data_IF_908425767688
#
_entry.id   IF_908425767688
#
_cell.length_a   1.000
_cell.length_b   1.000
_cell.length_c   1.000
_cell.angle_alpha   90.00
_cell.angle_beta   90.00
_cell.angle_gamma   90.00
#
_symmetry.space_group_name_H-M   'P 1'
#
loop_
_entity.id
_entity.type
_entity.pdbx_description
1 polymer ?
#
# COMPACT_ATOMS: atom_id res chain seq x y z
N UNK A 1 21.33 -39.68 -18.14
CA UNK A 1 21.73 -39.54 -16.76
C UNK A 1 20.97 -38.04 -17.14
N UNK A 2 20.28 -37.46 -16.63
CA UNK A 2 19.62 -35.67 -16.40
C UNK A 2 19.92 -35.54 -14.56
N UNK A 3 20.98 -34.63 -14.98
CA UNK A 3 21.79 -34.00 -13.91
C UNK A 3 20.49 -33.06 -13.13
N UNK A 4 19.63 -33.37 -13.25
CA UNK A 4 18.52 -32.02 -12.57
C UNK A 4 17.17 -33.21 -11.78
N UNK A 5 17.16 -32.74 -10.55
CA UNK A 5 16.05 -33.89 -10.10
C UNK A 5 15.03 -33.01 -9.66
N UNK A 6 13.68 -32.91 -9.59
CA UNK A 6 12.94 -32.12 -9.57
C UNK A 6 12.15 -32.20 -8.08
N UNK A 7 12.90 -31.43 -7.17
CA UNK A 7 12.44 -31.24 -6.12
C UNK A 7 10.73 -31.16 -5.41
N UNK A 8 10.41 -29.80 -6.47
CA UNK A 8 8.59 -29.56 -6.07
C UNK A 8 8.41 -29.31 -7.34
N UNK A 9 7.11 -29.16 -7.58
CA UNK A 9 6.19 -29.02 -8.94
C UNK A 9 5.07 -27.88 -7.98
N UNK A 10 4.81 -26.99 -8.25
CA UNK A 10 3.29 -26.38 -8.27
C UNK A 10 3.13 -25.18 -9.55
N UNK A 11 1.77 -25.22 -9.79
CA UNK A 11 1.38 -24.43 -10.91
C UNK A 11 0.88 -22.94 -10.63
N UNK A 12 0.92 -22.63 -9.27
CA UNK A 12 0.42 -21.34 -8.37
C UNK A 12 1.13 -21.29 -6.81
N UNK A 13 2.17 -20.67 -6.76
CA UNK A 13 2.38 -20.30 -5.16
C UNK A 13 1.82 -19.03 -4.70
N UNK A 14 1.74 -18.92 -3.46
CA UNK A 14 1.24 -17.93 -2.95
C UNK A 14 2.45 -17.52 -2.18
N UNK A 15 3.21 -16.20 -2.40
CA UNK A 15 3.86 -15.81 -1.49
C UNK A 15 3.46 -15.11 0.34
N UNK A 16 3.17 -15.80 0.95
CA UNK A 16 2.41 -15.00 2.35
C UNK A 16 3.58 -13.83 2.58
N UNK A 17 5.23 -13.95 2.62
CA UNK A 17 6.22 -12.92 3.11
C UNK A 17 7.71 -14.16 2.57
N UNK A 18 8.53 -13.02 3.06
CA UNK A 18 10.09 -13.85 2.63
C UNK A 18 10.08 -15.53 3.08
N UNK A 19 9.50 -15.71 4.24
CA UNK A 19 9.52 -17.40 5.13
C UNK A 19 8.05 -17.81 4.80
N UNK A 20 7.28 -17.40 3.90
CA UNK A 20 5.71 -17.92 3.85
C UNK A 20 5.89 -18.38 2.83
N UNK A 21 4.86 -19.45 2.28
CA UNK A 21 4.98 -20.14 1.44
C UNK A 21 3.51 -21.05 0.85
N UNK A 22 2.45 -20.72 0.28
CA UNK A 22 2.20 -22.40 0.13
C UNK A 22 1.33 -22.10 -1.14
N UNK A 23 0.93 -23.33 -1.82
CA UNK A 23 0.42 -24.15 -3.04
C UNK A 23 -0.75 -23.63 -3.05
N UNK A 24 -0.99 -22.66 -4.10
CA UNK A 24 -2.95 -22.35 -4.57
C UNK A 24 -3.26 -23.49 -5.22
N UNK A 25 -2.35 -23.72 -6.73
CA UNK A 25 -2.75 -24.54 -7.58
C UNK A 25 -1.35 -25.65 -7.63
N UNK A 26 -2.09 -27.32 -7.55
CA UNK A 26 -1.08 -28.13 -7.25
C UNK A 26 -0.34 -28.46 -8.57
N UNK A 27 0.44 -28.85 -8.78
CA UNK A 27 1.60 -29.52 -10.11
C UNK A 27 1.67 -30.65 -9.00
N UNK A 28 2.74 -31.89 -9.83
CA UNK A 28 2.64 -33.19 -9.88
C UNK A 28 3.18 -33.36 -8.72
N UNK A 29 4.14 -33.06 -7.73
CA UNK A 29 4.13 -32.95 -6.67
C UNK A 29 3.32 -32.54 -5.11
N UNK A 30 3.85 -33.15 -3.94
CA UNK A 30 3.21 -32.71 -2.65
C UNK A 30 3.37 -31.41 -2.81
N UNK A 31 2.67 -30.71 -2.20
CA UNK A 31 2.48 -29.17 -2.24
C UNK A 31 3.74 -28.50 -1.37
N UNK A 32 4.41 -27.47 -1.81
CA UNK A 32 5.20 -26.34 -1.17
C UNK A 32 4.11 -26.09 -0.14
N UNK A 33 5.00 -26.46 1.00
CA UNK A 33 4.27 -25.57 2.35
C UNK A 33 5.30 -24.98 3.11
N UNK A 34 5.52 -23.41 3.54
CA UNK A 34 6.49 -22.84 4.13
C UNK A 34 4.83 -22.30 5.46
N UNK A 35 5.13 -22.23 6.31
CA UNK A 35 4.04 -21.72 7.47
C UNK A 35 4.50 -20.35 8.10
N UNK A 36 5.72 -20.03 7.69
CA UNK A 36 6.27 -18.67 9.02
C UNK A 36 5.72 -18.51 10.26
N UNK A 37 5.71 -19.99 10.78
CA UNK A 37 5.86 -19.88 11.78
C UNK A 37 4.26 -20.25 12.35
N UNK A 38 3.35 -20.41 12.11
CA UNK A 38 2.08 -20.86 12.24
C UNK A 38 1.86 -22.60 12.74
N UNK A 39 1.33 -22.85 13.37
CA UNK A 39 1.35 -24.13 14.02
C UNK A 39 -0.31 -24.77 13.10
N UNK A 40 -0.16 -25.97 12.66
CA UNK A 40 -1.23 -26.70 12.26
C UNK A 40 -1.04 -28.16 12.17
N UNK A 41 -2.09 -28.77 12.60
CA UNK A 41 -2.13 -30.93 12.59
C UNK A 41 -2.82 -30.70 10.88
N UNK A 42 -1.85 -32.73 11.20
CA UNK A 42 -2.76 -32.88 9.73
C UNK A 42 -1.20 -32.97 8.90
N UNK A 43 -2.22 -33.84 7.72
CA UNK A 43 -1.29 -34.11 6.20
C UNK A 43 -1.14 -32.71 5.54
N UNK A 44 0.43 -32.34 4.80
CA UNK A 44 1.03 -31.83 4.31
C UNK A 44 -0.17 -30.86 3.52
N UNK A 45 -1.21 -31.33 2.72
CA UNK A 45 -2.05 -31.14 2.30
C UNK A 45 -3.30 -30.65 3.18
N UNK A 46 -3.81 -30.78 3.75
CA UNK A 46 -4.60 -30.56 4.95
C UNK A 46 -3.98 -29.35 5.33
N UNK A 47 -2.82 -29.66 5.60
CA UNK A 47 -1.97 -27.74 6.52
C UNK A 47 -1.70 -26.55 5.63
N UNK A 48 -1.97 -26.91 3.82
CA UNK A 48 -1.27 -26.33 3.09
C UNK A 48 -2.89 -25.86 2.73
N UNK A 49 -4.24 -26.43 2.66
CA UNK A 49 -5.83 -25.79 2.63
C UNK A 49 -6.05 -25.15 3.44
N UNK A 50 -5.60 -25.59 4.86
CA UNK A 50 -5.50 -24.68 6.13
C UNK A 50 -4.73 -23.40 6.31
N UNK A 51 -3.26 -23.43 5.87
CA UNK A 51 -2.80 -22.32 5.45
C UNK A 51 -3.61 -21.11 4.48
N UNK A 52 -3.62 -21.55 3.64
CA UNK A 52 -4.11 -20.96 2.55
C UNK A 52 -5.71 -20.06 2.51
N UNK A 53 -6.48 -21.07 3.48
CA UNK A 53 -7.44 -20.26 3.81
C UNK A 53 -7.13 -19.19 4.76
N UNK A 54 -6.47 -19.51 6.10
CA UNK A 54 -5.87 -18.41 7.13
C UNK A 54 -5.12 -17.05 6.02
N UNK A 55 -4.78 -17.55 4.91
CA UNK A 55 -4.16 -16.01 4.42
C UNK A 55 -5.12 -15.62 3.30
N UNK A 56 -6.31 -16.36 3.46
CA UNK A 56 -6.94 -15.68 2.31
C UNK A 56 -8.54 -14.97 3.29
N UNK A 57 -8.93 -15.64 3.93
CA UNK A 57 -9.56 -14.94 5.52
C UNK A 57 -9.09 -14.18 6.12
N UNK A 58 -7.44 -13.86 6.80
CA UNK A 58 -7.01 -13.07 7.31
C UNK A 58 -7.92 -11.97 7.93
N UNK A 59 -8.09 -11.60 8.95
CA UNK A 59 -8.41 -10.22 9.26
C UNK A 59 -7.48 -9.33 10.29
N UNK A 60 -7.75 -8.09 10.05
CA UNK A 60 -6.93 -7.19 10.96
C UNK A 60 -6.63 -7.34 11.93
N UNK A 61 -5.67 -6.93 12.95
CA UNK A 61 -5.55 -7.76 14.33
C UNK A 61 -5.55 -9.08 14.88
N UNK A 62 -5.98 -10.06 13.33
CA UNK A 62 -6.32 -11.52 13.94
C UNK A 62 -4.77 -12.34 14.90
N UNK A 63 -5.08 -12.87 15.90
CA UNK A 63 -4.42 -13.71 16.75
C UNK A 63 -4.09 -15.12 16.78
N UNK A 64 -3.29 -15.73 16.48
CA UNK A 64 -3.23 -17.39 16.65
C UNK A 64 -2.37 -17.79 17.27
N UNK A 65 -2.34 -19.16 17.90
CA UNK A 65 -1.72 -19.61 18.61
C UNK A 65 -0.30 -20.07 18.70
N UNK A 66 0.75 -19.35 19.78
CA UNK A 66 2.12 -19.80 19.14
C UNK A 66 2.66 -20.39 20.90
N UNK A 67 2.03 -20.97 21.38
CA UNK A 67 1.88 -21.79 22.75
C UNK A 67 3.21 -22.33 22.51
N UNK A 68 3.99 -22.69 23.33
CA UNK A 68 5.33 -23.37 23.46
C UNK A 68 5.56 -23.90 24.66
N UNK A 69 6.75 -25.07 24.40
CA UNK A 69 7.11 -25.79 25.89
C UNK A 69 7.90 -25.05 26.44
N UNK A 70 8.08 -24.81 27.87
CA UNK A 70 9.43 -24.36 28.16
C UNK A 70 10.84 -24.72 27.70
N UNK A 71 11.97 -23.88 28.00
CA UNK A 71 13.00 -24.36 27.28
C UNK A 71 13.98 -25.23 28.45
N UNK A 72 14.61 -26.16 28.16
CA UNK A 72 15.33 -26.83 28.75
C UNK A 72 15.97 -25.83 29.99
N UNK A 73 16.59 -24.96 29.62
CA UNK A 73 17.27 -23.43 30.59
C UNK A 73 16.17 -23.29 31.98
N UNK A 74 15.09 -22.98 31.41
CA UNK A 74 13.86 -23.08 31.87
C UNK A 74 13.52 -23.50 33.29
N UNK A 75 13.56 -25.10 32.41
CA UNK A 75 12.60 -26.41 33.30
C UNK A 75 13.85 -26.43 34.45
N UNK A 76 15.44 -26.67 34.29
CA UNK A 76 16.56 -26.03 35.43
C UNK A 76 16.16 -25.30 36.07
N UNK A 77 16.16 -23.70 35.99
CA UNK A 77 16.16 -22.72 36.73
C UNK A 77 14.90 -23.08 37.79
N UNK A 78 13.72 -23.19 37.03
CA UNK A 78 12.39 -23.63 37.93
C UNK A 78 12.37 -25.10 38.37
N UNK A 79 13.22 -26.06 38.29
CA UNK A 79 12.72 -26.83 38.82
C UNK A 79 11.69 -27.83 38.36
N UNK A 80 11.09 -27.10 37.23
CA UNK A 80 9.58 -27.40 36.17
C UNK A 80 9.79 -28.76 35.65
N UNK A 81 8.86 -29.17 35.21
CA UNK A 81 8.73 -30.39 34.44
C UNK A 81 8.11 -29.76 33.37
N UNK A 82 8.44 -30.13 31.80
CA UNK A 82 7.98 -29.85 30.59
C UNK A 82 6.24 -29.00 30.44
N UNK A 83 6.22 -28.18 30.77
CA UNK A 83 5.03 -27.06 30.78
C UNK A 83 4.79 -26.59 30.05
N UNK A 84 3.47 -26.76 28.82
CA UNK A 84 3.07 -25.44 27.84
C UNK A 84 2.84 -23.88 28.45
N UNK A 85 3.71 -23.47 27.83
CA UNK A 85 3.74 -21.91 28.01
C UNK A 85 2.39 -21.57 27.00
N UNK A 86 0.77 -21.00 27.37
CA UNK A 86 -0.24 -20.79 26.46
C UNK A 86 0.31 -19.12 25.96
N UNK A 87 0.35 -18.97 24.85
CA UNK A 87 0.61 -17.44 24.08
C UNK A 87 -0.09 -17.44 22.75
N UNK A 88 -0.90 -16.42 23.05
CA UNK A 88 -1.15 -15.75 21.41
C UNK A 88 -0.21 -14.77 20.70
N UNK A 89 -0.03 -14.57 19.32
CA UNK A 89 -0.03 -14.23 19.20
C UNK A 89 -0.72 -13.14 17.53
N UNK A 90 0.11 -11.95 17.54
CA UNK A 90 -0.63 -10.93 15.76
C UNK A 90 -0.40 -11.81 14.78
N UNK A 91 -1.30 -12.68 14.48
CA UNK A 91 -0.62 -13.42 12.42
C UNK A 91 -0.26 -12.60 12.05
N UNK A 92 1.35 -12.95 11.22
CA UNK A 92 2.37 -11.82 10.57
C UNK A 92 2.51 -12.31 9.13
N UNK A 93 1.13 -12.36 8.48
CA UNK A 93 0.69 -13.08 6.97
C UNK A 93 0.27 -11.59 5.98
N UNK A 94 1.00 -10.36 6.45
CA UNK A 94 0.87 -9.19 5.49
C UNK A 94 2.25 -9.32 5.05
N UNK A 95 2.60 -8.67 3.91
CA UNK A 95 4.07 -8.98 3.18
C UNK A 95 5.18 -8.30 4.21
N UNK A 96 6.33 -8.56 4.31
CA UNK A 96 7.53 -7.73 5.46
C UNK A 96 8.21 -6.53 4.75
N UNK A 97 7.94 -6.50 3.73
CA UNK A 97 8.10 -5.00 2.56
C UNK A 97 9.79 -5.08 2.90
N UNK A 98 10.25 -6.34 3.22
CA UNK A 98 11.86 -6.50 2.52
C UNK A 98 12.63 -5.47 1.01
N UNK A 99 11.22 -5.91 0.22
CA UNK A 99 11.44 -5.67 -0.93
C UNK A 99 9.91 -4.31 -1.19
N UNK A 100 10.31 -3.23 -2.61
CA UNK A 100 9.34 -2.21 -2.90
C UNK A 100 8.19 -2.94 -3.52
N UNK A 101 6.93 -3.20 -2.76
CA UNK A 101 6.04 -3.70 -3.86
C UNK A 101 5.33 -2.93 -5.15
N UNK A 102 5.34 -2.97 -6.17
CA UNK A 102 4.99 -2.56 -7.57
C UNK A 102 4.23 -2.97 -8.63
N UNK A 103 3.60 -2.96 -9.46
CA UNK A 103 3.01 -3.19 -10.31
C UNK A 103 1.91 -4.00 -10.36
N UNK A 104 0.90 -3.22 -8.81
CA UNK A 104 -0.21 -4.23 -8.10
C UNK A 104 -1.29 -4.90 -9.58
N UNK A 105 -2.17 -5.83 -9.40
CA UNK A 105 -2.78 -6.20 -10.05
C UNK A 105 -3.55 -7.77 -9.30
N UNK A 106 -4.85 -7.69 -10.18
CA UNK A 106 -5.68 -8.86 -9.65
C UNK A 106 -5.75 -10.01 -9.88
N UNK A 107 -5.48 -11.45 -9.57
CA UNK A 107 -5.29 -12.69 -9.85
C UNK A 107 -6.15 -13.31 -9.37
N UNK A 108 -6.66 -14.80 -9.73
CA UNK A 108 -7.29 -15.65 -9.20
C UNK A 108 -6.04 -16.28 -8.41
N UNK A 109 -6.73 -16.88 -7.05
CA UNK A 109 -5.71 -17.40 -6.13
C UNK A 109 -7.04 -18.54 -5.67
N UNK A 110 -6.94 -19.74 -5.84
CA UNK A 110 -7.70 -21.02 -4.64
C UNK A 110 -9.54 -20.54 -5.21
N UNK A 111 -9.65 -20.18 -6.43
CA UNK A 111 -10.97 -19.70 -7.14
C UNK A 111 -11.62 -18.53 -6.47
N UNK A 112 -10.82 -17.80 -5.57
CA UNK A 112 -11.38 -16.15 -5.29
C UNK A 112 -10.03 -15.49 -5.74
N UNK A 113 -10.49 -13.94 -5.63
CA UNK A 113 -9.60 -13.05 -6.07
C UNK A 113 -8.53 -12.20 -5.50
N UNK A 114 -7.28 -12.11 -5.30
CA UNK A 114 -6.59 -11.78 -4.60
C UNK A 114 -5.18 -10.72 -5.40
N UNK A 115 -4.86 -9.95 -4.75
CA UNK A 115 -3.52 -8.68 -4.86
C UNK A 115 -2.88 -9.24 -4.97
N UNK A 116 -1.96 -9.34 -6.15
CA UNK A 116 -0.38 -9.53 -6.26
C UNK A 116 0.23 -8.60 -6.97
N UNK A 117 1.35 -8.29 -6.74
CA UNK A 117 2.69 -7.17 -6.64
C UNK A 117 3.97 -7.92 -7.90
N UNK A 118 4.16 -7.17 -8.73
CA UNK A 118 5.92 -7.25 -8.12
C UNK A 118 6.85 -6.55 -7.31
N UNK A 119 7.93 -7.02 -7.20
CA UNK A 119 9.07 -6.39 -6.53
C UNK A 119 10.22 -5.70 -6.97
N UNK A 120 10.60 -5.08 -6.42
CA UNK A 120 12.20 -4.10 -6.83
C UNK A 120 13.15 -4.06 -5.37
N UNK A 121 14.29 -3.96 -5.58
CA UNK A 121 15.17 -3.62 -4.33
C UNK A 121 14.59 -2.00 -3.76
N UNK A 122 14.90 -1.71 -2.67
CA UNK A 122 14.37 -0.77 -1.86
C UNK A 122 15.96 0.25 -2.43
N UNK A 123 15.72 1.49 -2.79
CA UNK A 123 17.18 2.55 -2.67
C UNK A 123 18.04 2.04 -2.11
N UNK A 124 17.18 2.16 -0.82
CA UNK A 124 18.28 2.44 0.90
C UNK A 124 17.17 1.80 1.79
N UNK A 125 18.27 1.82 2.78
CA UNK A 125 17.39 1.25 4.22
C UNK A 125 16.98 1.89 4.47
N UNK A 126 16.71 3.11 4.95
CA UNK A 126 16.14 3.69 5.75
C UNK A 126 14.49 4.06 5.08
N UNK A 127 14.39 4.46 3.63
CA UNK A 127 13.19 4.33 2.66
C UNK A 127 12.61 3.00 2.97
N UNK A 128 12.99 1.75 3.03
CA UNK A 128 12.66 0.36 3.90
C UNK A 128 12.44 0.21 4.99
N UNK A 129 13.08 1.42 6.01
CA UNK A 129 12.18 1.34 7.40
C UNK A 129 11.59 1.98 7.62
N UNK A 130 11.27 3.16 6.79
CA UNK A 130 10.19 4.14 6.74
C UNK A 130 8.64 3.42 5.99
N UNK A 131 9.18 2.28 5.29
CA UNK A 131 7.95 1.78 4.41
C UNK A 131 7.26 1.06 5.48
N UNK A 132 8.16 -0.24 6.13
CA UNK A 132 7.80 -0.92 6.99
C UNK A 132 7.07 -0.35 8.30
N UNK A 133 7.87 0.68 8.93
CA UNK A 133 7.02 1.22 9.77
C UNK A 133 5.46 1.86 9.81
N UNK A 134 5.51 2.47 8.62
CA UNK A 134 4.17 3.06 7.89
C UNK A 134 2.99 2.12 7.87
N UNK A 135 3.84 0.67 7.15
CA UNK A 135 2.80 -0.24 6.84
C UNK A 135 1.94 -0.68 7.98
N UNK A 136 2.88 -1.30 9.67
CA UNK A 136 3.08 -1.72 10.16
C UNK A 136 1.60 -0.87 11.17
N UNK A 137 1.43 0.67 11.39
CA UNK A 137 0.53 1.02 11.77
C UNK A 137 -0.55 1.06 10.60
N UNK A 138 -0.61 1.18 9.29
CA UNK A 138 -1.86 1.07 8.66
C UNK A 138 -2.35 -0.43 8.70
N UNK A 139 -1.75 -1.75 8.56
CA UNK A 139 -2.36 -2.46 8.70
C UNK A 139 -3.30 -3.34 9.91
N UNK A 140 -3.26 -2.34 11.31
CA UNK A 140 -3.76 -2.64 12.36
C UNK A 140 -4.95 -2.83 12.06
N UNK A 141 -5.61 -1.78 10.86
CA UNK A 141 -7.06 -1.88 10.74
C UNK A 141 -7.55 -2.88 9.12
N UNK A 142 -6.43 -2.75 8.60
CA UNK A 142 -6.44 -3.06 7.54
C UNK A 142 -5.48 -4.55 6.59
N UNK A 143 -6.15 -4.70 5.93
CA UNK A 143 -5.18 -6.27 5.28
C UNK A 143 -5.01 -6.14 3.51
N UNK A 144 -4.01 -6.49 2.92
CA UNK A 144 -3.54 -6.11 1.79
C UNK A 144 -3.92 -7.06 0.97
N UNK A 145 -5.39 -7.12 0.27
CA UNK A 145 -5.86 -8.26 -0.61
C UNK A 145 -6.77 -8.16 -1.84
N UNK A 146 -7.05 -6.75 -2.25
CA UNK A 146 -8.07 -6.45 -2.81
C UNK A 146 -6.90 -4.76 -3.29
N UNK A 147 -7.77 -4.36 -4.63
CA UNK A 147 -6.80 -2.76 -5.34
C UNK A 147 -7.76 -1.64 -4.14
N UNK A 148 -8.60 -2.17 -3.79
CA UNK A 148 -9.61 -1.21 -2.59
C UNK A 148 -8.36 -0.64 -1.04
N UNK A 149 -8.00 -1.90 -0.63
CA UNK A 149 -6.56 -1.73 -0.16
C UNK A 149 -5.36 -1.30 -0.64
N UNK A 150 -4.82 -1.51 -1.35
CA UNK A 150 -3.98 -1.20 -2.29
C UNK A 150 -4.33 0.62 -2.02
N UNK A 151 -4.93 1.07 -2.91
CA UNK A 151 -5.33 2.37 -3.06
C UNK A 151 -5.30 3.30 -1.68
N UNK A 152 -6.25 2.68 -0.94
CA UNK A 152 -5.62 3.43 0.67
C UNK A 152 -3.94 3.30 1.10
N UNK A 153 -3.29 2.09 1.02
CA UNK A 153 -2.31 1.62 1.20
C UNK A 153 -1.18 2.89 0.62
N UNK A 154 -1.26 2.98 -0.52
CA UNK A 154 -0.64 3.84 -1.34
C UNK A 154 -0.93 5.13 -0.95
N UNK A 155 -1.83 5.95 -0.33
CA UNK A 155 -2.82 6.68 -0.34
C UNK A 155 -2.16 7.26 1.20
N UNK A 156 -1.78 6.10 2.31
CA UNK A 156 -1.30 6.46 3.47
C UNK A 156 0.04 6.78 3.37
N UNK A 157 1.25 5.74 2.81
CA UNK A 157 2.47 6.00 2.50
C UNK A 157 2.39 6.78 1.71
N UNK A 158 2.37 7.16 0.59
CA UNK A 158 2.74 8.90 -0.22
C UNK A 158 1.98 9.81 -0.09
N UNK A 159 1.12 9.83 0.90
CA UNK A 159 0.96 11.15 1.96
C UNK A 159 2.04 11.18 3.01
N UNK A 160 2.27 10.36 3.54
CA UNK A 160 3.02 10.64 4.88
C UNK A 160 4.55 10.93 4.22
N UNK A 161 4.80 10.36 2.94
CA UNK A 161 5.85 10.73 2.06
C UNK A 161 6.05 11.92 1.53
N UNK A 162 5.11 12.61 0.89
CA UNK A 162 5.13 14.08 0.57
C UNK A 162 5.05 14.74 1.67
N UNK A 163 4.27 14.77 2.61
CA UNK A 163 5.11 16.12 3.74
C UNK A 163 5.72 15.14 4.78
N UNK A 164 6.70 14.77 4.28
CA UNK A 164 7.67 14.72 5.17
C UNK A 164 8.56 16.38 5.29
N UNK A 165 8.90 16.77 6.31
CA UNK A 165 9.57 17.58 6.56
C UNK A 165 8.71 19.15 6.63
N UNK A 166 7.27 18.47 6.30
CA UNK A 166 6.15 19.94 6.30
C UNK A 166 5.40 19.94 7.44
N UNK A 167 5.05 21.57 7.46
CA UNK A 167 3.67 21.37 8.78
C UNK A 167 2.40 20.88 8.57
N UNK A 168 2.19 20.56 7.38
CA UNK A 168 0.89 20.04 6.91
C UNK A 168 0.82 18.91 7.73
N UNK A 169 -0.37 18.52 7.70
CA UNK A 169 -1.11 17.26 8.10
C UNK A 169 -2.45 16.54 7.35
N UNK A 170 -1.84 15.73 6.74
CA UNK A 170 -2.82 14.15 6.25
C UNK A 170 -3.80 14.48 7.19
N UNK A 171 -5.50 14.89 6.59
CA UNK A 171 -6.72 14.59 7.12
C UNK A 171 -7.28 13.41 6.59
N UNK A 172 -8.67 13.11 7.01
CA UNK A 172 -9.33 12.12 6.52
C UNK A 172 -9.48 12.09 4.86
N UNK A 173 -9.49 12.89 4.61
CA UNK A 173 -9.38 13.82 2.94
C UNK A 173 -8.54 13.08 2.31
N UNK A 174 -7.23 12.63 2.87
CA UNK A 174 -6.20 11.68 2.71
C UNK A 174 -5.61 12.71 1.42
N UNK A 175 -4.42 11.78 0.16
CA UNK A 175 -4.00 12.32 -0.75
C UNK A 175 -4.76 13.74 -1.72
N UNK A 176 -5.97 13.07 -1.86
CA UNK A 176 -7.07 13.99 -2.41
C UNK A 176 -7.28 15.62 -1.97
N UNK A 177 -7.40 15.66 -0.32
CA UNK A 177 -7.33 16.51 0.78
C UNK A 177 -6.48 17.40 0.45
N UNK A 178 -5.79 16.82 0.33
CA UNK A 178 -3.63 17.49 0.31
C UNK A 178 -4.27 18.57 -1.01
N UNK A 179 -4.34 17.37 -2.48
CA UNK A 179 -4.35 18.17 -3.76
C UNK A 179 -5.08 19.24 -3.55
N UNK A 180 -6.88 19.32 -3.01
CA UNK A 180 -7.93 19.89 -2.96
C UNK A 180 -7.25 21.37 -2.05
N UNK A 181 -6.64 21.13 -0.83
CA UNK A 181 -6.09 22.67 -0.57
C UNK A 181 -4.94 23.11 -1.46
N UNK A 182 -4.22 22.92 -2.00
CA UNK A 182 -2.82 23.10 -2.52
C UNK A 182 -3.49 23.75 -3.90
N UNK A 183 -4.40 22.97 -4.58
CA UNK A 183 -5.14 23.96 -6.01
C UNK A 183 -5.90 24.83 -6.01
N UNK A 184 -6.75 24.58 -5.00
CA UNK A 184 -7.50 25.79 -4.57
C UNK A 184 -6.65 27.26 -3.92
N UNK A 185 -5.65 26.97 -3.09
CA UNK A 185 -4.84 27.87 -2.61
C UNK A 185 -3.85 28.70 -3.88
N UNK A 186 -3.65 27.53 -5.08
CA UNK A 186 -2.66 28.35 -5.85
C UNK A 186 -3.38 28.68 -6.95
N UNK A 187 -4.73 28.59 -7.25
CA UNK A 187 -5.56 29.07 -7.96
C UNK A 187 -5.87 30.61 -7.40
N UNK A 188 -6.43 30.49 -6.12
CA UNK A 188 -7.06 31.85 -5.89
C UNK A 188 -6.25 32.53 -5.49
N UNK A 189 -4.44 32.20 -4.87
CA UNK A 189 -3.58 33.68 -4.80
C UNK A 189 -3.06 33.60 -5.94
N UNK A 190 -3.23 33.28 -7.14
CA UNK A 190 -2.34 32.90 -8.56
C UNK A 190 -1.11 33.09 -8.57
N UNK A 191 -0.57 32.19 -7.42
CA UNK A 191 0.95 32.55 -7.54
C UNK A 191 1.55 31.45 -8.97
N UNK A 192 0.96 30.29 -9.04
CA UNK A 192 1.59 29.52 -9.74
C UNK A 192 1.05 29.46 -11.37
N UNK A 193 -0.11 29.99 -11.59
CA UNK A 193 -0.77 29.89 -12.73
C UNK A 193 -1.48 31.66 -12.85
N UNK A 194 -1.34 31.85 -14.25
CA UNK A 194 -2.53 33.11 -14.13
C UNK A 194 -3.65 32.91 -14.99
N UNK A 195 -4.42 33.70 -13.82
CA UNK A 195 -5.92 33.74 -15.04
C UNK A 195 -6.65 34.83 -14.51
N UNK A 196 -8.13 34.49 -15.23
CA UNK A 196 -9.23 35.80 -14.35
C UNK A 196 -10.42 35.34 -13.68
N UNK A 197 -10.42 33.99 -13.65
CA UNK A 197 -11.63 32.86 -13.09
C UNK A 197 -12.38 33.89 -11.92
N UNK A 198 -12.93 33.89 -11.47
CA UNK A 198 -13.69 34.26 -9.72
C UNK A 198 -13.86 33.35 -9.18
N UNK A 199 -14.15 33.09 -8.17
CA UNK A 199 -14.65 32.00 -6.95
C UNK A 199 -15.14 31.15 -7.48
N UNK A 200 -16.91 31.69 -8.45
CA UNK A 200 -17.42 30.72 -8.58
C UNK A 200 -16.60 29.84 -9.74
N UNK A 201 -16.18 30.15 -10.66
CA UNK A 201 -15.28 29.06 -11.38
C UNK A 201 -14.37 28.36 -11.57
N UNK A 202 -13.41 29.24 -10.33
CA UNK A 202 -12.79 28.19 -9.91
C UNK A 202 -13.02 26.79 -8.88
N UNK A 203 -14.25 27.35 -8.22
CA UNK A 203 -15.08 26.64 -7.46
C UNK A 203 -15.50 25.22 -8.44
N UNK A 204 -16.22 25.45 -9.52
CA UNK A 204 -17.19 24.85 -10.19
C UNK A 204 -16.14 23.95 -11.12
N UNK A 205 -14.55 24.67 -11.23
CA UNK A 205 -13.22 23.90 -12.36
C UNK A 205 -13.40 22.17 -11.38
N UNK A 206 -12.79 22.95 -10.07
CA UNK A 206 -12.30 21.57 -9.02
C UNK A 206 -13.62 21.02 -8.87
N UNK A 207 -14.55 21.14 -8.61
CA UNK A 207 -15.49 20.44 -8.73
C UNK A 207 -15.78 19.29 -10.09
N UNK A 208 -15.37 19.60 -10.98
CA UNK A 208 -15.55 19.01 -12.29
C UNK A 208 -14.76 18.22 -12.41
N UNK A 209 -13.75 18.03 -11.48
CA UNK A 209 -12.52 16.94 -11.69
C UNK A 209 -12.63 16.10 -10.48
N UNK A 210 -13.63 16.36 -9.69
CA UNK A 210 -14.06 15.33 -8.58
C UNK A 210 -13.48 16.06 -7.25
N UNK A 211 -13.12 17.20 -6.97
CA UNK A 211 -12.75 17.58 -5.40
C UNK A 211 -13.71 18.56 -4.86
N UNK A 212 -13.92 18.47 -3.70
CA UNK A 212 -15.38 19.24 -3.04
C UNK A 212 -14.88 20.40 -2.73
N UNK A 213 -14.87 21.84 -3.73
CA UNK A 213 -14.50 23.10 -3.41
C UNK A 213 -15.73 24.05 -3.16
N UNK A 214 -16.20 24.46 -2.41
CA UNK A 214 -16.97 25.67 -2.40
C UNK A 214 -16.25 26.94 -2.35
N UNK A 215 -17.22 27.57 -3.10
CA UNK A 215 -16.88 29.60 -3.30
C UNK A 215 -16.21 30.04 -1.76
N UNK A 216 -16.82 29.54 -0.49
CA UNK A 216 -16.02 29.94 0.71
C UNK A 216 -14.61 29.10 1.22
N UNK A 217 -14.57 27.94 0.74
CA UNK A 217 -13.15 27.15 0.85
C UNK A 217 -12.29 28.21 -0.23
N UNK A 218 -12.97 29.27 -1.39
CA UNK A 218 -11.78 29.49 -2.16
C UNK A 218 -11.57 30.88 -1.39
N UNK A 219 -12.42 31.47 -0.55
CA UNK A 219 -12.51 32.90 0.35
C UNK A 219 -11.39 32.47 1.62
N UNK A 220 -11.81 31.21 1.95
CA UNK A 220 -10.53 31.18 2.88
C UNK A 220 -9.06 31.09 2.77
N UNK A 221 -9.04 30.58 1.28
CA UNK A 221 -7.71 30.28 0.68
C UNK A 221 -6.93 30.97 -0.20
N UNK A 222 -7.44 32.30 0.07
CA UNK A 222 -6.55 33.62 -0.11
C UNK A 222 -5.57 34.23 0.39
N UNK A 223 -5.44 33.82 1.65
CA UNK A 223 -4.37 34.10 2.79
C UNK A 223 -3.30 33.29 3.71
N UNK A 224 -3.93 31.54 3.19
CA UNK A 224 -3.41 30.49 3.35
C UNK A 224 -2.76 30.52 2.98
N UNK A 225 -1.24 29.70 3.71
CA UNK A 225 -0.30 29.45 3.44
C UNK A 225 0.03 28.25 2.27
N UNK A 226 0.76 28.36 1.17
CA UNK A 226 0.88 27.68 -0.14
C UNK A 226 2.36 26.71 0.19
N UNK A 227 2.23 25.73 0.70
CA UNK A 227 3.81 24.89 0.97
C UNK A 227 3.79 24.31 -0.83
N UNK A 228 5.05 24.03 -0.92
CA UNK A 228 5.53 23.42 -1.77
C UNK A 228 5.43 22.48 -2.06
N UNK A 229 5.91 21.02 -3.14
CA UNK A 229 6.20 19.71 -3.47
C UNK A 229 5.64 18.91 -1.65
N UNK A 230 4.48 19.38 -1.98
CA UNK A 230 3.42 18.87 -0.55
C UNK A 230 2.62 17.57 -1.32
N UNK A 231 2.29 17.67 -2.75
CA UNK A 231 1.22 17.12 -3.49
C UNK A 231 1.93 15.53 -3.98
N UNK A 232 1.09 14.11 -3.21
CA UNK A 232 1.25 12.49 -2.85
C UNK A 232 1.53 12.47 -4.57
N UNK A 233 1.99 11.30 -4.78
CA UNK A 233 2.18 10.52 -6.14
C UNK A 233 1.14 9.42 -5.95
N UNK A 234 -0.36 9.75 -5.83
CA UNK A 234 -1.10 8.20 -5.62
C UNK A 234 -1.75 7.95 -7.30
N UNK A 235 -2.45 7.19 -7.51
CA UNK A 235 -2.84 6.61 -8.49
C UNK A 235 -4.70 7.29 -8.93
N UNK A 236 -5.20 8.18 -7.64
CA UNK A 236 -5.87 9.22 -7.74
C UNK A 236 -5.41 10.63 -7.66
N UNK A 237 -4.66 10.90 -7.27
CA UNK A 237 -3.87 12.31 -7.10
C UNK A 237 -3.90 12.64 -8.77
N UNK A 238 -3.32 11.18 -9.48
CA UNK A 238 -2.63 11.30 -10.82
C UNK A 238 -4.12 12.03 -11.59
N UNK A 239 -4.97 10.74 -11.34
CA UNK A 239 -6.17 10.84 -12.10
C UNK A 239 -7.11 12.18 -12.41
N UNK A 240 -7.46 12.93 -11.11
CA UNK A 240 -7.62 13.97 -10.92
C UNK A 240 -6.82 15.56 -11.79
N UNK A 241 -5.73 14.99 -11.36
CA UNK A 241 -4.92 15.88 -12.17
C UNK A 241 -4.61 15.58 -13.74
N UNK A 242 -4.63 14.70 -14.37
CA UNK A 242 -5.00 14.24 -15.83
C UNK A 242 -6.75 14.55 -16.11
N UNK A 243 -7.23 15.11 -15.17
CA UNK A 243 -9.13 15.96 -15.64
C UNK A 243 -8.67 17.38 -15.78
N UNK A 244 -7.79 17.60 -14.63
CA UNK A 244 -7.87 19.17 -14.45
C UNK A 244 -6.49 19.67 -15.64
N UNK A 245 -5.29 18.93 -16.20
CA UNK A 245 -5.29 19.51 -17.57
C UNK A 245 -5.68 19.21 -18.38
N UNK A 246 -6.24 18.68 -18.70
CA UNK A 246 -7.63 18.71 -19.88
C UNK A 246 -8.03 20.20 -20.22
N UNK A 247 -8.90 20.67 -19.39
CA UNK A 247 -9.03 21.66 -18.72
C UNK A 247 -7.97 23.02 -18.61
N UNK A 248 -7.21 22.90 -18.16
CA UNK A 248 -5.90 24.19 -18.11
C UNK A 248 -4.38 23.29 -18.15
N UNK A 249 -4.33 22.95 -19.57
CA UNK A 249 -3.13 22.54 -20.29
C UNK A 249 -1.91 23.08 -19.45
N UNK A 250 -2.22 24.41 -19.26
CA UNK A 250 -0.36 25.00 -18.79
C UNK A 250 -0.38 25.21 -17.74
N UNK A 251 -1.22 24.40 -16.51
CA UNK A 251 -0.83 24.61 -15.15
C UNK A 251 0.41 23.76 -14.81
N UNK A 252 1.29 24.54 -13.80
CA UNK A 252 2.77 24.21 -13.81
C UNK A 252 2.31 22.49 -12.74
N UNK A 253 3.16 21.83 -12.95
CA UNK A 253 3.56 20.52 -12.05
C UNK A 253 4.48 20.85 -10.79
N UNK A 254 5.47 21.55 -11.16
CA UNK A 254 6.51 21.45 -10.42
C UNK A 254 6.74 22.51 -9.43
N UNK A 255 5.91 23.03 -9.33
CA UNK A 255 5.66 23.18 -7.34
C UNK A 255 4.34 22.35 -6.87
N UNK A 256 3.82 21.52 -6.92
CA UNK A 256 2.88 20.36 -6.55
C UNK A 256 3.80 18.76 -5.79
N UNK A 257 4.89 18.50 -6.60
CA UNK A 257 5.41 17.53 -5.94
C UNK A 257 6.80 17.78 -6.07
N UNK A 258 7.73 16.83 -5.19
CA UNK A 258 9.17 16.36 -4.73
C UNK A 258 10.08 16.68 -6.55
N UNK A 259 11.09 17.53 -6.41
CA UNK A 259 11.32 17.40 -7.73
C UNK A 259 11.96 16.12 -8.60
N UNK A 260 12.63 15.39 -7.53
CA UNK A 260 13.08 13.94 -7.51
C UNK A 260 11.83 13.00 -8.21
N UNK A 261 10.38 13.30 -8.11
CA UNK A 261 9.35 11.95 -8.33
C UNK A 261 9.07 13.00 -9.71
N UNK A 262 9.25 14.14 -10.13
CA UNK A 262 8.26 14.69 -11.29
C UNK A 262 8.42 13.95 -12.61
N UNK A 263 9.62 13.16 -12.55
CA UNK A 263 9.83 12.19 -14.18
C UNK A 263 8.94 11.33 -13.98
N UNK A 264 8.25 10.55 -12.41
CA UNK A 264 7.58 10.07 -12.14
C UNK A 264 6.06 10.25 -12.58
N UNK A 265 5.55 11.22 -12.06
CA UNK A 265 4.75 11.98 -12.26
C UNK A 265 4.05 12.25 -13.88
N UNK A 266 5.46 12.64 -14.79
CA UNK A 266 5.10 12.40 -16.02
C UNK A 266 5.06 11.60 -16.91
N UNK A 267 5.61 10.38 -16.77
CA UNK A 267 5.49 9.49 -16.84
C UNK A 267 4.27 8.95 -16.39
N UNK A 268 3.61 8.66 -15.05
CA UNK A 268 2.23 8.42 -15.45
C UNK A 268 0.87 8.52 -15.74
N UNK A 269 1.23 10.29 -16.21
CA UNK A 269 0.63 11.23 -16.83
C UNK A 269 -0.39 10.51 -17.94
N UNK A 270 1.27 10.24 -18.77
CA UNK A 270 1.52 9.80 -19.99
C UNK A 270 0.48 8.85 -20.41
N UNK A 271 1.04 7.77 -19.43
CA UNK A 271 -0.24 6.32 -19.86
C UNK A 271 -1.53 6.45 -19.27
N UNK A 272 -2.05 7.47 -18.55
CA UNK A 272 -3.31 7.81 -18.42
C UNK A 272 -4.18 8.17 -19.47
N UNK A 273 -3.27 9.21 -20.09
CA UNK A 273 -3.51 10.08 -21.46
C UNK A 273 -3.75 9.11 -22.72
N UNK A 274 -3.42 8.09 -22.78
CA UNK A 274 -3.17 6.77 -24.06
C UNK A 274 -4.08 6.11 -23.85
N UNK A 275 -4.54 5.56 -22.38
CA UNK A 275 -5.70 4.64 -21.99
C UNK A 275 -7.11 5.28 -22.36
N UNK A 276 -7.17 6.63 -23.08
CA UNK A 276 -8.66 7.25 -23.06
C UNK A 276 -8.93 7.63 -24.25
N UNK A 277 -7.86 7.05 -25.74
CA UNK A 277 -7.82 7.60 -26.68
C UNK A 277 -8.09 5.76 -27.80
#
# INVERSE_FOLDING_TARGET
>A
MTMLELKHHARQIVSIKTRGQCTAIQGDTPPVLAKAGVKCAGTTEEQNAWIMRLYLDREPGQKIDASHLISLREQWLTESDMIEIKKQVRLSYEFDHKRQLVNPRIVEVAGGSHIACDTVPWDDADMADHCRARFEGWREDNCLKTMEDWASWEDYYESALALQGSKMRVREDGSLGILTRILTRSLVQKLWYDHTMTYGEISALLTSVGLPVTVDTCKNSKRAALPENVVPVTGEVLRVLALLLRQLPKYPLEPLFKPERLEEVKRRLNTMEMSHE
#
